data_IF_344404453877
#
_entry.id   IF_344404453877
#
_cell.length_a   1.000
_cell.length_b   1.000
_cell.length_c   1.000
_cell.angle_alpha   90.00
_cell.angle_beta   90.00
_cell.angle_gamma   90.00
#
_symmetry.space_group_name_H-M   'P 1'
#
loop_
_entity.id
_entity.type
_entity.pdbx_description
1 polymer ?
#
# COMPACT_ATOMS: atom_id res chain seq x y z
N UNK A 1 4.34 8.92 15.33
CA UNK A 1 4.42 7.50 15.67
C UNK A 1 4.06 6.55 14.62
N UNK A 2 3.55 6.52 13.97
CA UNK A 2 3.24 5.35 12.77
C UNK A 2 4.46 5.72 11.81
N UNK A 3 4.64 7.10 11.43
CA UNK A 3 5.67 7.69 10.37
C UNK A 3 7.12 7.06 11.02
N UNK A 4 7.07 6.97 11.98
CA UNK A 4 8.20 6.54 12.81
C UNK A 4 8.79 5.52 12.79
N UNK A 5 7.57 4.58 12.97
CA UNK A 5 7.62 3.26 12.74
C UNK A 5 7.59 2.55 11.46
N UNK A 6 7.23 3.14 10.19
CA UNK A 6 7.53 2.64 8.79
C UNK A 6 8.72 3.41 8.42
N UNK A 7 9.15 4.37 8.80
CA UNK A 7 10.44 4.83 8.55
C UNK A 7 11.73 3.94 9.62
N UNK A 8 11.52 3.30 10.15
CA UNK A 8 12.59 2.56 10.88
C UNK A 8 12.88 0.89 10.36
N UNK A 9 11.06 0.74 9.86
CA UNK A 9 10.88 -0.52 8.61
C UNK A 9 11.96 -0.54 7.69
N UNK A 10 11.71 0.60 6.94
CA UNK A 10 12.54 0.74 5.56
C UNK A 10 13.87 0.77 5.89
N UNK A 11 14.52 1.76 6.95
CA UNK A 11 15.74 2.07 7.26
C UNK A 11 16.42 0.15 7.83
N UNK A 12 16.14 -0.24 8.31
CA UNK A 12 16.58 -1.73 8.68
C UNK A 12 16.35 -2.65 8.01
N UNK A 13 15.52 -2.59 6.41
CA UNK A 13 14.93 -3.03 6.25
C UNK A 13 14.47 -4.26 6.02
N UNK A 14 13.53 -4.15 7.12
CA UNK A 14 12.35 -4.92 7.35
C UNK A 14 11.21 -4.44 7.33
N UNK A 15 11.08 -4.52 6.28
CA UNK A 15 9.46 -4.51 5.06
C UNK A 15 9.29 -5.83 5.16
N UNK A 16 7.52 -5.43 5.70
CA UNK A 16 6.55 -6.55 5.69
C UNK A 16 6.20 -6.12 3.51
N UNK A 17 5.63 -7.94 3.62
CA UNK A 17 5.40 -7.97 2.25
C UNK A 17 3.87 -7.44 2.33
N UNK A 18 2.86 -7.38 3.39
CA UNK A 18 1.85 -6.58 3.28
C UNK A 18 1.16 -5.85 4.91
N UNK A 19 1.01 -4.69 4.62
CA UNK A 19 0.48 -3.78 5.09
C UNK A 19 -0.95 -3.67 5.20
N UNK A 20 -1.83 -3.29 6.27
CA UNK A 20 -3.20 -3.36 6.16
C UNK A 20 -3.61 -1.80 7.24
N UNK A 21 -3.69 -0.66 6.28
CA UNK A 21 -3.81 0.45 7.12
C UNK A 21 -5.65 0.40 7.59
N UNK A 22 -6.04 0.94 8.62
CA UNK A 22 -6.88 0.79 9.44
C UNK A 22 -7.07 2.14 9.97
N UNK A 23 -7.44 2.96 8.53
CA UNK A 23 -7.51 4.76 8.33
C UNK A 23 -8.60 5.47 9.32
N UNK A 24 -9.51 4.63 9.94
CA UNK A 24 -10.70 5.59 10.67
C UNK A 24 -11.25 6.67 10.87
N UNK A 25 -11.40 7.14 9.06
CA UNK A 25 -11.80 7.93 8.82
C UNK A 25 -10.80 9.53 8.80
N UNK A 26 -9.81 9.10 8.51
CA UNK A 26 -8.64 10.30 8.12
C UNK A 26 -8.78 10.69 7.01
N UNK A 27 -8.50 11.93 6.47
CA UNK A 27 -9.06 12.36 5.33
C UNK A 27 -7.95 12.20 4.44
N UNK A 28 -6.60 12.65 5.15
CA UNK A 28 -5.51 12.91 4.18
C UNK A 28 -4.79 11.38 3.98
N UNK A 29 -5.36 10.24 4.57
CA UNK A 29 -5.18 8.65 3.91
C UNK A 29 -4.41 8.64 2.48
N UNK A 30 -4.89 9.05 1.56
CA UNK A 30 -4.18 9.15 0.44
C UNK A 30 -2.95 9.34 0.34
N UNK A 31 -2.90 10.86 0.93
CA UNK A 31 -1.97 11.38 0.33
C UNK A 31 -0.58 10.65 1.47
N UNK A 32 -1.10 9.81 2.76
CA UNK A 32 -0.12 9.33 3.68
C UNK A 32 0.63 8.41 2.98
N UNK A 33 -0.87 7.63 2.12
CA UNK A 33 -0.12 6.08 1.39
C UNK A 33 0.85 6.69 -0.01
N UNK A 34 0.62 7.29 -0.67
CA UNK A 34 1.24 8.45 -1.37
C UNK A 34 3.27 8.46 -0.96
N UNK A 35 2.97 9.31 0.06
CA UNK A 35 3.78 9.64 1.02
C UNK A 35 4.95 8.46 1.38
N UNK A 36 4.03 7.30 1.64
CA UNK A 36 5.20 5.90 2.28
C UNK A 36 5.42 5.35 0.90
N UNK A 37 4.80 5.28 -0.37
CA UNK A 37 4.85 4.57 -1.34
C UNK A 37 6.39 5.09 -2.17
N UNK A 38 6.10 6.64 -2.21
CA UNK A 38 7.54 7.56 -2.25
C UNK A 38 9.02 7.44 -1.49
N UNK A 39 8.70 7.18 -0.27
CA UNK A 39 9.43 6.79 0.72
C UNK A 39 10.20 5.33 -0.11
N UNK A 40 9.30 4.25 0.05
CA UNK A 40 9.90 2.63 -0.65
C UNK A 40 10.13 3.04 -1.49
N UNK A 41 10.08 3.60 -2.52
CA UNK A 41 10.09 3.15 -3.91
C UNK A 41 11.42 4.20 -4.64
N UNK A 42 11.43 5.76 -3.85
CA UNK A 42 12.30 6.67 -4.52
C UNK A 42 13.88 6.32 -3.74
N UNK A 43 14.80 6.69 -5.13
CA UNK A 43 16.34 6.03 -4.64
C UNK A 43 16.87 7.39 -3.90
N UNK A 44 16.46 8.17 -3.85
CA UNK A 44 16.67 9.69 -3.42
C UNK A 44 16.65 9.53 -2.00
N UNK A 45 15.47 8.55 -1.27
CA UNK A 45 15.12 9.15 -0.22
C UNK A 45 16.29 8.39 1.07
N UNK A 46 16.96 7.34 0.44
CA UNK A 46 17.85 6.54 1.39
C UNK A 46 19.09 7.60 1.66
N UNK A 47 19.33 8.23 0.78
CA UNK A 47 20.71 8.74 1.14
C UNK A 47 21.14 10.02 2.16
N UNK A 48 20.13 11.23 2.06
CA UNK A 48 19.95 12.20 2.94
C UNK A 48 19.16 12.65 3.65
N UNK A 49 18.21 11.61 4.38
CA UNK A 49 17.53 12.05 5.42
C UNK A 49 16.01 13.45 4.56
N UNK A 50 16.07 13.09 3.41
CA UNK A 50 15.65 14.66 3.36
C UNK A 50 14.33 13.68 2.44
N UNK A 51 13.29 14.52 2.28
CA UNK A 51 11.80 13.89 1.29
C UNK A 51 12.64 14.60 0.10
N UNK A 52 12.22 13.94 -0.97
CA UNK A 52 12.66 13.74 -2.33
C UNK A 52 11.61 14.89 -3.03
N UNK A 53 11.77 15.85 -3.21
CA UNK A 53 10.44 16.79 -3.69
C UNK A 53 10.34 17.09 -5.20
N UNK A 54 11.15 16.53 -5.62
CA UNK A 54 10.58 16.41 -7.38
C UNK A 54 11.43 15.76 -8.57
N UNK A 55 11.53 14.55 -7.63
CA UNK A 55 12.30 13.47 -9.10
C UNK A 55 10.80 13.06 -9.61
N UNK A 56 11.45 12.70 -10.82
CA UNK A 56 10.52 12.10 -12.17
C UNK A 56 9.10 11.07 -11.35
N UNK A 57 10.06 9.97 -10.76
CA UNK A 57 9.59 9.10 -10.19
C UNK A 57 8.63 9.28 -9.13
N UNK A 58 8.65 10.37 -8.35
CA UNK A 58 8.04 10.43 -7.51
C UNK A 58 7.03 11.69 -7.66
N UNK A 59 6.92 12.41 -9.20
CA UNK A 59 5.79 12.65 -9.58
C UNK A 59 4.94 11.82 -10.10
N UNK A 60 5.26 10.54 -10.95
CA UNK A 60 4.91 9.83 -11.83
C UNK A 60 3.81 8.92 -10.58
N UNK A 61 4.63 8.90 -9.22
CA UNK A 61 3.77 8.09 -8.26
C UNK A 61 2.34 9.02 -7.10
N UNK A 62 3.02 10.36 -7.59
CA UNK A 62 1.91 11.03 -7.23
C UNK A 62 0.72 11.65 -7.90
N UNK A 63 1.04 11.45 -9.29
CA UNK A 63 -0.02 11.13 -10.17
C UNK A 63 -0.93 10.29 -10.54
N UNK A 64 -0.14 9.13 -9.70
CA UNK A 64 -1.13 7.35 -9.79
C UNK A 64 -0.50 6.88 -10.95
N UNK A 65 0.24 6.90 -11.95
CA UNK A 65 0.16 6.39 -13.38
C UNK A 65 2.21 5.81 -13.13
N UNK A 66 2.35 6.00 -12.10
CA UNK A 66 3.58 4.87 -12.38
C UNK A 66 3.89 3.39 -12.33
N UNK A 67 4.56 2.82 -13.43
CA UNK A 67 3.93 1.72 -13.97
C UNK A 67 4.39 0.68 -12.81
N UNK A 68 5.18 0.75 -12.23
CA UNK A 68 5.17 0.03 -10.85
C UNK A 68 4.54 -0.14 -9.56
N UNK A 69 3.36 1.02 -9.89
CA UNK A 69 2.49 0.86 -8.41
C UNK A 69 1.08 0.91 -9.14
N UNK A 70 0.32 -0.15 -8.46
CA UNK A 70 -1.19 -0.04 -8.96
C UNK A 70 -1.84 -0.22 -8.02
N UNK A 71 -2.71 0.39 -8.45
CA UNK A 71 -3.73 1.25 -7.48
C UNK A 71 -5.03 0.06 -8.10
N UNK A 72 -6.11 -0.46 -6.68
CA UNK A 72 -7.52 -0.92 -7.10
C UNK A 72 -8.25 -0.18 -5.96
N UNK A 73 -9.38 0.20 -7.03
CA UNK A 73 -10.69 0.56 -6.46
C UNK A 73 -12.16 -0.19 -6.74
N UNK A 74 -12.84 -0.01 -5.69
CA UNK A 74 -14.11 -0.74 -6.04
C UNK A 74 -14.97 -0.48 -7.29
N UNK A 75 -15.48 -1.58 -8.12
CA UNK A 75 -15.81 -1.04 -9.19
C UNK A 75 -17.48 -1.13 -8.81
N UNK A 76 -17.97 -0.32 -8.91
CA UNK A 76 -19.34 0.09 -8.27
C UNK A 76 -19.10 -0.08 -6.62
N UNK A 77 -19.88 -1.77 -5.93
CA UNK A 77 -20.45 -1.42 -4.48
C UNK A 77 -19.59 -2.55 -4.14
N UNK A 78 -18.32 -3.32 -5.08
CA UNK A 78 -17.69 -4.48 -4.81
C UNK A 78 -16.38 -4.22 -5.75
N UNK A 79 -15.21 -4.59 -4.95
CA UNK A 79 -13.69 -5.21 -5.68
C UNK A 79 -13.95 -6.79 -6.38
N UNK A 80 -13.96 -6.48 -7.78
CA UNK A 80 -14.29 -7.75 -8.46
C UNK A 80 -12.76 -9.15 -8.38
N UNK A 81 -13.02 -10.24 -8.43
CA UNK A 81 -11.73 -11.25 -8.62
C UNK A 81 -11.28 -10.66 -10.05
N UNK A 82 -12.03 -9.98 -10.99
CA UNK A 82 -11.81 -9.60 -12.17
C UNK A 82 -10.54 -8.51 -12.06
N UNK A 83 -10.53 -7.65 -11.29
CA UNK A 83 -9.63 -6.53 -10.89
C UNK A 83 -8.07 -7.37 -10.59
N UNK A 84 -8.69 -8.59 -9.73
CA UNK A 84 -6.96 -8.86 -8.86
C UNK A 84 -6.69 -9.88 -9.67
N UNK A 85 -7.63 -10.21 -10.68
CA UNK A 85 -6.03 -11.27 -11.90
C UNK A 85 -5.75 -10.52 -13.02
N UNK A 86 -6.31 -9.08 -13.24
CA UNK A 86 -5.76 -8.54 -14.00
C UNK A 86 -4.49 -7.55 -13.48
N UNK A 87 -4.27 -7.57 -12.56
CA UNK A 87 -3.06 -6.89 -11.47
C UNK A 87 -2.04 -8.15 -11.28
N UNK A 88 -2.85 -9.47 -11.09
CA UNK A 88 -1.72 -10.50 -11.06
C UNK A 88 -1.12 -10.85 -12.02
N UNK A 89 -2.12 -10.85 -13.60
CA UNK A 89 -1.14 -10.90 -14.75
C UNK A 89 -0.23 -9.45 -15.39
N UNK A 90 -0.36 -8.60 -14.91
CA UNK A 90 0.37 -7.35 -14.97
C UNK A 90 1.83 -7.26 -14.14
N UNK A 91 1.66 -8.08 -13.11
CA UNK A 91 2.61 -8.41 -12.15
C UNK A 91 3.71 -9.74 -12.73
N UNK A 92 3.22 -10.40 -13.23
CA UNK A 92 3.60 -11.43 -14.48
C UNK A 92 4.46 -11.27 -15.11
N UNK A 93 4.15 -9.76 -15.90
CA UNK A 93 4.83 -9.36 -17.54
C UNK A 93 6.11 -9.19 -16.64
N UNK A 94 7.72 -9.45 -16.77
CA UNK A 94 8.81 -8.66 -16.15
C UNK A 94 9.26 -7.56 -16.76
N UNK A 95 9.24 -6.95 -15.65
CA UNK A 95 9.56 -5.76 -15.37
C UNK A 95 11.35 -5.78 -15.40
N UNK A 96 11.67 -5.21 -16.46
CA UNK A 96 13.40 -4.96 -16.16
C UNK A 96 13.88 -4.26 -15.46
N UNK A 97 13.25 -3.22 -14.72
CA UNK A 97 13.94 -2.12 -14.08
C UNK A 97 13.44 -2.17 -12.54
N UNK A 98 13.31 -3.93 -12.16
CA UNK A 98 12.52 -3.55 -10.53
C UNK A 98 13.32 -3.78 -9.54
N UNK A 99 13.07 -3.05 -8.62
CA UNK A 99 13.30 -2.78 -7.53
C UNK A 99 12.47 -3.47 -7.00
N UNK A 100 11.51 -2.78 -6.65
CA UNK A 100 10.21 -2.64 -5.80
C UNK A 100 8.52 -2.95 -6.59
N UNK A 101 7.78 -3.56 -6.41
CA UNK A 101 6.17 -3.58 -7.22
C UNK A 101 5.45 -3.13 -5.75
N UNK A 102 4.41 -2.35 -5.97
CA UNK A 102 3.41 -2.22 -4.64
C UNK A 102 1.95 -2.06 -5.57
N UNK A 103 1.49 -2.99 -5.14
CA UNK A 103 -0.18 -3.08 -5.69
C UNK A 103 -1.00 -2.19 -3.81
N UNK A 104 -1.92 -1.44 -4.39
CA UNK A 104 -3.17 -0.79 -3.17
C UNK A 104 -4.21 -1.06 -3.33
N UNK A 105 -4.64 -1.90 -2.55
CA UNK A 105 -6.41 -1.89 -2.49
C UNK A 105 -6.94 -0.57 -1.78
N UNK A 106 -7.60 -0.08 -2.29
CA UNK A 106 -8.56 1.04 -1.56
C UNK A 106 -9.49 0.55 -1.12
N UNK A 107 -10.31 1.06 0.27
CA UNK A 107 -11.40 -0.10 0.50
C UNK A 107 -11.64 -1.20 0.61
N UNK A 108 -10.57 -2.26 1.23
CA UNK A 108 -10.29 -3.41 1.51
C UNK A 108 -11.60 -4.12 2.00
N UNK A 109 -12.38 -3.70 2.63
CA UNK A 109 -13.55 -4.22 2.77
C UNK A 109 -14.58 -4.50 1.96
N UNK A 110 -14.34 -4.01 0.81
CA UNK A 110 -15.49 -4.33 -0.51
C UNK A 110 -14.88 -5.38 -1.56
N UNK A 111 -13.89 -6.03 -0.69
CA UNK A 111 -13.78 -7.43 -1.10
C UNK A 111 -14.96 -8.36 -1.25
N UNK A 112 -15.15 -8.94 -2.02
CA UNK A 112 -16.57 -10.05 -2.16
C UNK A 112 -15.45 -11.33 -1.61
N UNK A 113 -16.46 -12.45 -1.45
CA UNK A 113 -15.73 -13.35 -1.37
C UNK A 113 -14.71 -14.35 -2.27
N UNK A 114 -15.13 -13.90 -3.41
CA UNK A 114 -14.13 -14.39 -4.77
C UNK A 114 -12.81 -13.71 -4.83
N UNK A 115 -13.07 -11.90 -4.70
CA UNK A 115 -11.71 -11.24 -4.62
C UNK A 115 -11.06 -11.41 -3.01
N UNK A 116 -11.81 -11.63 -2.31
CA UNK A 116 -11.00 -11.86 -1.34
C UNK A 116 -9.98 -13.27 -1.08
N UNK A 117 -10.39 -14.26 -1.69
CA UNK A 117 -10.22 -15.49 -1.54
C UNK A 117 -8.81 -15.33 -3.10
N UNK A 118 -8.95 -14.52 -4.15
CA UNK A 118 -8.04 -14.35 -4.64
C UNK A 118 -6.44 -13.42 -4.39
N UNK A 119 -6.98 -12.47 -3.54
CA UNK A 119 -5.97 -11.64 -2.74
C UNK A 119 -5.15 -13.04 -1.64
N UNK A 120 -5.93 -13.64 -1.14
CA UNK A 120 -5.51 -14.75 -0.07
C UNK A 120 -4.29 -15.30 -0.20
N UNK A 121 -4.07 -15.66 -1.77
CA UNK A 121 -3.06 -16.31 -2.88
C UNK A 121 -2.11 -15.57 -2.32
N UNK A 122 -1.88 -14.47 -3.02
CA UNK A 122 -1.05 -13.27 -2.89
C UNK A 122 -0.20 -13.28 -1.72
N UNK A 123 -1.29 -13.43 -0.60
CA UNK A 123 -0.77 -12.82 0.85
C UNK A 123 0.02 -14.35 1.14
N UNK A 124 -0.78 -15.26 1.12
CA UNK A 124 0.01 -16.55 1.43
C UNK A 124 1.42 -16.79 1.13
N UNK A 125 1.66 -16.54 -0.41
CA UNK A 125 2.92 -16.56 -1.37
C UNK A 125 3.23 -15.73 -1.69
N UNK A 126 3.72 -14.65 -0.93
CA UNK A 126 4.30 -13.27 -1.16
C UNK A 126 5.44 -13.48 -2.12
N UNK A 127 5.10 -13.45 -3.83
CA UNK A 127 6.49 -12.73 -4.36
C UNK A 127 7.52 -11.60 -4.01
N UNK A 128 8.70 -11.96 -3.87
CA UNK A 128 10.27 -11.30 -3.91
C UNK A 128 9.57 -9.89 -4.68
N UNK A 129 9.55 -9.21 -3.72
CA UNK A 129 9.75 -7.33 -4.05
C UNK A 129 8.31 -6.95 -4.28
N UNK A 130 7.51 -7.50 -3.78
CA UNK A 130 6.11 -7.25 -3.96
C UNK A 130 5.61 -6.78 -2.81
N UNK A 131 5.25 -5.54 -2.71
CA UNK A 131 4.34 -5.02 -1.24
C UNK A 131 2.86 -5.18 -1.62
N UNK A 132 1.86 -5.34 -1.14
CA UNK A 132 0.54 -5.40 -0.59
C UNK A 132 0.09 -3.89 0.33
N UNK A 133 -0.78 -3.33 -0.05
CA UNK A 133 -1.01 -1.83 0.64
C UNK A 133 -2.20 -2.27 0.75
N UNK A 134 -3.34 -2.96 2.15
CA UNK A 134 -5.16 -2.43 1.60
C UNK A 134 -5.08 -1.34 3.16
N UNK A 135 -5.90 -0.80 2.26
CA UNK A 135 -6.82 0.25 3.51
C UNK A 135 -7.97 -0.02 3.55
N UNK A 136 -8.72 0.50 5.15
CA UNK A 136 -9.86 0.04 5.49
C UNK A 136 -10.40 1.29 6.26
N UNK A 137 -11.43 1.49 6.64
CA UNK A 137 -11.64 2.64 7.66
C UNK A 137 -12.26 1.67 8.79
N UNK A 138 -12.53 -0.05 8.28
CA UNK A 138 -13.02 -1.02 9.27
C UNK A 138 -12.70 -2.03 9.20
N UNK A 139 -11.71 -2.57 9.77
CA UNK A 139 -10.83 -3.98 9.84
C UNK A 139 -12.06 -4.99 10.16
N UNK A 140 -13.57 -4.55 10.62
CA UNK A 140 -14.10 -6.07 11.48
C UNK A 140 -14.82 -6.01 10.29
N UNK A 141 -14.69 -5.52 9.15
CA UNK A 141 -15.47 -5.94 7.78
C UNK A 141 -14.67 -6.58 6.85
N UNK A 142 -13.05 -6.97 7.18
CA UNK A 142 -12.06 -7.84 6.71
C UNK A 142 -12.33 -9.41 6.99
N UNK A 143 -12.03 -10.21 6.42
CA UNK A 143 -11.69 -11.82 6.79
C UNK A 143 -10.63 -11.67 7.65
N UNK A 144 -10.71 -12.46 8.91
CA UNK A 144 -9.82 -12.60 9.74
C UNK A 144 -8.60 -13.24 8.82
N UNK A 145 -8.56 -14.25 7.95
CA UNK A 145 -7.38 -14.48 7.35
C UNK A 145 -6.70 -13.98 6.41
N UNK A 146 -7.15 -12.34 5.76
CA UNK A 146 -6.56 -11.73 5.84
C UNK A 146 -5.62 -10.74 6.88
N UNK A 147 -6.42 -10.64 7.70
CA UNK A 147 -6.03 -9.77 8.89
C UNK A 147 -4.70 -10.03 9.25
N UNK A 148 -5.07 -12.23 9.26
CA UNK A 148 -3.67 -12.04 10.08
C UNK A 148 -2.66 -12.33 8.69
N UNK A 149 -2.74 -12.27 7.98
CA UNK A 149 -1.36 -11.97 7.35
C UNK A 149 -0.70 -10.53 6.79
N UNK A 150 -0.80 -9.74 7.39
CA UNK A 150 -1.09 -8.46 7.20
C UNK A 150 0.19 -8.17 8.38
N UNK A 151 0.56 -7.03 8.41
CA UNK A 151 1.46 -5.56 9.50
C UNK A 151 0.08 -4.70 9.08
N UNK A 152 -0.36 -4.77 10.91
CA UNK A 152 -1.61 -3.67 10.56
C UNK A 152 -1.15 -2.40 11.26
N UNK A 153 -1.06 -1.10 10.55
CA UNK A 153 -0.94 0.44 11.06
C UNK A 153 -2.20 0.68 11.28
N UNK A 154 -2.92 0.96 12.45
CA UNK A 154 -4.12 1.72 12.72
C UNK A 154 -4.52 3.07 13.02
N UNK A 155 -4.40 4.45 12.40
CA UNK A 155 -4.73 5.73 12.22
C UNK A 155 -5.53 5.83 13.73
N UNK A 156 -5.02 7.00 14.51
CA UNK A 156 -5.76 7.12 15.71
C UNK A 156 -7.09 8.55 15.17
N UNK A 157 -8.26 7.99 15.80
CA UNK A 157 -9.61 8.86 15.51
C UNK A 157 -9.52 10.15 15.22
N UNK A 158 -8.62 11.02 16.27
CA UNK A 158 -8.26 12.57 16.35
C UNK A 158 -7.42 13.22 16.65
N UNK A 159 -5.90 12.40 15.54
CA UNK A 159 -4.72 12.82 15.37
C UNK A 159 -4.14 13.79 14.44
N UNK A 160 -5.05 14.64 15.02
CA UNK A 160 -4.59 16.47 14.05
C UNK A 160 -2.73 16.39 14.02
N UNK A 161 -1.98 15.97 15.25
CA UNK A 161 -0.70 15.82 14.79
C UNK A 161 0.18 14.71 13.40
N UNK A 162 -0.61 13.93 12.76
CA UNK A 162 -0.32 13.13 11.93
C UNK A 162 -0.21 14.29 10.39
N UNK A 163 -0.93 15.14 10.40
CA UNK A 163 -0.92 16.08 9.01
C UNK A 163 0.29 16.68 9.09
N UNK A 164 1.10 16.88 10.24
CA UNK A 164 1.77 17.66 10.07
C UNK A 164 3.26 16.84 9.82
N UNK A 165 3.72 15.50 9.80
CA UNK A 165 4.99 15.00 10.04
C UNK A 165 5.11 14.02 8.84
N UNK A 166 4.44 14.66 7.85
CA UNK A 166 4.42 13.88 6.50
C UNK A 166 4.49 14.27 5.44
N UNK A 167 3.96 15.73 5.73
CA UNK A 167 4.29 17.16 4.47
C UNK A 167 5.54 17.37 4.91
#
# INVERSE_FOLDING_TARGET
>A
IITTVLKNAVEKNKISHAYLFETNGYQNKDDFVLAFIKYLLCPHNYSNNKNCVNCTQCELIQKRIFSEVKHIYPDGMWIKKEQLEELQQNFSEISVESNKRIYVIHNADRLNTASANSILKFLEEPEDNIIAILMTDNIHQLLDTIISRCQIISFAKNNIDLEKNYL
#
